data_IF_768618745113
#
_entry.id   IF_768618745113
#
_cell.length_a   1.000
_cell.length_b   1.000
_cell.length_c   1.000
_cell.angle_alpha   90.00
_cell.angle_beta   90.00
_cell.angle_gamma   90.00
#
_symmetry.space_group_name_H-M   'P 1'
#
loop_
_entity.id
_entity.type
_entity.pdbx_description
1 polymer ?
#
# COMPACT_ATOMS: atom_id res chain seq x y z
N UNK A 1 -60.96 -15.79 -59.15
CA UNK A 1 -60.48 -16.80 -57.68
C UNK A 1 -59.25 -16.34 -57.55
N UNK A 2 -59.14 -15.00 -57.02
CA UNK A 2 -57.57 -14.47 -56.94
C UNK A 2 -57.17 -14.77 -55.33
N UNK A 3 -56.19 -15.85 -55.14
CA UNK A 3 -55.50 -15.71 -53.57
C UNK A 3 -54.20 -14.67 -53.65
N UNK A 4 -54.62 -14.01 -52.08
CA UNK A 4 -53.47 -13.09 -52.09
C UNK A 4 -52.77 -13.67 -51.28
N UNK A 5 -51.45 -13.82 -51.74
CA UNK A 5 -50.31 -14.11 -49.96
C UNK A 5 -49.64 -12.96 -50.00
N UNK A 6 -49.55 -13.18 -48.48
CA UNK A 6 -48.75 -12.01 -46.95
C UNK A 6 -48.06 -12.16 -47.33
N UNK A 7 -46.84 -11.81 -47.36
CA UNK A 7 -45.61 -12.42 -46.78
C UNK A 7 -45.22 -11.82 -45.69
N UNK A 8 -45.09 -12.49 -44.19
CA UNK A 8 -44.71 -11.73 -42.89
C UNK A 8 -42.89 -12.04 -42.85
N UNK A 9 -42.62 -10.08 -42.90
CA UNK A 9 -40.92 -10.40 -42.67
C UNK A 9 -40.94 -10.71 -41.24
N UNK A 10 -40.09 -11.31 -41.10
CA UNK A 10 -39.54 -11.82 -39.72
C UNK A 10 -38.79 -11.14 -39.23
N UNK A 11 -38.40 -10.05 -38.58
CA UNK A 11 -37.45 -9.32 -37.94
C UNK A 11 -35.95 -9.71 -36.90
N UNK A 12 -34.77 -10.65 -37.34
CA UNK A 12 -34.48 -11.61 -36.56
C UNK A 12 -33.59 -10.20 -35.51
N UNK A 13 -33.85 -10.06 -34.48
CA UNK A 13 -33.22 -9.19 -33.63
C UNK A 13 -31.42 -10.00 -33.30
N UNK A 14 -30.25 -9.44 -33.83
CA UNK A 14 -29.33 -10.36 -33.76
C UNK A 14 -29.47 -9.23 -32.18
N UNK A 15 -29.44 -9.94 -30.97
CA UNK A 15 -28.78 -9.54 -29.37
C UNK A 15 -26.77 -9.52 -29.75
N UNK A 16 -26.35 -8.33 -29.51
CA UNK A 16 -24.67 -8.71 -29.51
C UNK A 16 -24.54 -8.71 -27.88
N UNK A 17 -24.06 -9.87 -27.53
CA UNK A 17 -23.68 -9.79 -26.31
C UNK A 17 -22.49 -9.00 -26.21
N UNK A 18 -22.85 -7.99 -25.69
CA UNK A 18 -21.71 -7.64 -25.25
C UNK A 18 -20.68 -8.19 -23.88
N UNK A 19 -19.41 -9.43 -24.47
CA UNK A 19 -18.76 -9.84 -23.95
C UNK A 19 -18.12 -8.95 -22.47
N UNK A 20 -18.63 -8.97 -21.60
CA UNK A 20 -17.85 -8.23 -20.08
C UNK A 20 -16.63 -8.79 -19.83
N UNK A 21 -15.69 -8.00 -19.86
CA UNK A 21 -14.45 -8.81 -19.15
C UNK A 21 -14.21 -9.11 -18.03
N UNK A 22 -13.61 -10.76 -17.95
CA UNK A 22 -13.84 -11.73 -16.76
C UNK A 22 -13.43 -10.79 -15.62
N UNK A 23 -14.22 -10.09 -14.61
CA UNK A 23 -13.99 -9.63 -13.53
C UNK A 23 -13.25 -10.39 -12.52
N UNK A 24 -12.20 -10.39 -12.42
CA UNK A 24 -11.39 -10.67 -11.59
C UNK A 24 -11.23 -11.54 -10.24
N UNK A 25 -12.15 -12.83 -10.04
CA UNK A 25 -13.21 -13.29 -9.20
C UNK A 25 -12.58 -13.79 -7.60
N UNK A 26 -10.65 -13.27 -7.38
CA UNK A 26 -10.24 -13.60 -6.31
C UNK A 26 -9.80 -13.11 -5.50
N UNK A 27 -9.14 -11.63 -6.10
CA UNK A 27 -8.64 -10.45 -5.22
C UNK A 27 -9.68 -9.75 -4.78
N UNK A 28 -10.41 -9.14 -5.59
CA UNK A 28 -11.68 -8.16 -5.40
C UNK A 28 -12.37 -8.29 -4.03
N UNK A 29 -12.36 -9.37 -3.63
CA UNK A 29 -12.84 -9.78 -2.12
C UNK A 29 -12.09 -9.09 -1.06
N UNK A 30 -10.66 -9.61 -0.73
CA UNK A 30 -10.24 -9.40 -0.33
C UNK A 30 -9.16 -7.69 0.05
N UNK A 31 -8.91 -7.16 -0.92
CA UNK A 31 -8.87 -5.65 -0.76
C UNK A 31 -9.64 -4.52 -2.02
N UNK A 32 -11.05 -4.79 -1.65
CA UNK A 32 -12.34 -3.54 -2.35
C UNK A 32 -12.10 -2.40 -2.69
N UNK A 33 -11.39 -1.90 -1.86
CA UNK A 33 -10.53 -0.87 -1.69
C UNK A 33 -8.90 -0.67 -0.96
N UNK A 34 -7.88 0.57 -1.44
CA UNK A 34 -6.71 0.41 -0.81
C UNK A 34 -6.43 0.43 0.56
N UNK A 35 -6.04 -0.71 0.87
CA UNK A 35 -5.67 -1.19 2.12
C UNK A 35 -5.29 0.46 3.17
N UNK A 36 -5.52 0.72 4.56
CA UNK A 36 -5.28 1.19 5.50
C UNK A 36 -4.47 1.17 6.45
N UNK A 37 -3.55 1.19 6.92
CA UNK A 37 -3.48 0.97 8.02
C UNK A 37 -1.64 1.06 8.61
N UNK A 38 -1.02 0.47 9.32
CA UNK A 38 0.48 1.11 10.30
C UNK A 38 1.65 0.13 9.79
N UNK A 39 2.83 0.85 9.72
CA UNK A 39 3.86 -0.41 9.67
C UNK A 39 5.13 0.44 10.66
N UNK A 40 5.77 -0.78 11.36
CA UNK A 40 6.23 -0.32 12.25
C UNK A 40 8.11 0.28 11.78
N UNK A 41 8.15 0.37 10.79
CA UNK A 41 9.57 0.65 10.00
C UNK A 41 9.85 2.11 10.31
N UNK A 42 9.07 2.96 9.88
CA UNK A 42 9.61 4.43 10.17
C UNK A 42 10.01 4.87 11.33
N UNK A 43 9.13 4.35 12.40
CA UNK A 43 8.87 4.60 13.74
C UNK A 43 10.25 4.58 14.70
N UNK A 44 10.16 2.41 14.47
CA UNK A 44 11.22 1.95 15.58
C UNK A 44 11.80 0.47 14.51
N UNK A 45 12.15 0.88 13.44
CA UNK A 45 12.77 0.28 12.48
C UNK A 45 13.24 -1.40 13.47
N UNK A 46 14.22 -1.83 13.49
CA UNK A 46 14.37 -3.74 13.57
C UNK A 46 13.80 -3.72 15.49
N UNK A 47 13.63 -2.72 15.74
CA UNK A 47 13.94 -2.63 17.49
C UNK A 47 12.79 -2.90 18.39
N UNK A 48 11.35 -2.74 17.59
CA UNK A 48 10.20 -2.63 18.27
C UNK A 48 10.01 -4.30 19.23
N UNK A 49 8.82 -3.73 19.88
CA UNK A 49 8.91 -4.46 21.45
C UNK A 49 7.10 -4.57 20.82
N UNK A 50 6.25 -6.07 21.33
CA UNK A 50 5.10 -6.00 21.82
C UNK A 50 4.23 -5.00 22.28
N UNK A 51 5.17 -4.22 23.76
CA UNK A 51 4.57 -3.07 24.10
C UNK A 51 4.16 -2.07 22.94
N UNK A 52 5.14 -1.61 22.30
CA UNK A 52 5.16 -0.47 21.56
C UNK A 52 4.26 -0.88 20.33
N UNK A 53 3.99 -1.99 20.04
CA UNK A 53 3.18 -2.64 18.95
C UNK A 53 1.78 -2.47 19.89
N UNK A 54 1.36 -3.02 20.90
CA UNK A 54 0.20 -2.92 21.23
C UNK A 54 -0.25 -1.55 21.90
N UNK A 55 0.92 -0.27 22.36
CA UNK A 55 0.27 0.82 22.37
C UNK A 55 -0.25 1.82 20.92
N UNK A 56 0.46 1.13 19.87
CA UNK A 56 -0.06 1.78 18.70
C UNK A 56 -1.08 0.90 18.34
N UNK A 57 -1.24 -0.29 18.19
CA UNK A 57 -2.44 -0.89 18.18
C UNK A 57 -4.06 -0.61 18.90
N UNK A 58 -3.85 -0.19 20.17
CA UNK A 58 -4.85 0.79 20.65
C UNK A 58 -4.66 1.85 20.71
N UNK A 59 -3.78 2.25 20.18
CA UNK A 59 -4.17 4.19 19.63
C UNK A 59 -4.82 3.97 18.49
N UNK A 60 -4.78 3.21 17.42
CA UNK A 60 -5.55 3.12 16.29
C UNK A 60 -7.04 2.74 16.21
N UNK A 61 -7.32 1.72 17.37
CA UNK A 61 -8.38 1.39 17.48
C UNK A 61 -9.16 2.40 18.10
N UNK A 62 -8.73 3.60 18.99
CA UNK A 62 -9.81 4.36 19.31
C UNK A 62 -9.72 5.71 19.25
N UNK A 63 -8.80 5.79 17.94
CA UNK A 63 -8.73 7.04 16.76
C UNK A 63 -9.21 6.99 15.69
N UNK A 64 -8.58 5.98 15.07
CA UNK A 64 -8.61 5.55 13.41
C UNK A 64 -9.49 4.64 12.91
N UNK A 65 -9.84 3.62 13.65
CA UNK A 65 -11.02 2.28 13.07
C UNK A 65 -11.78 3.03 12.69
N UNK A 66 -12.43 3.74 13.16
CA UNK A 66 -13.76 4.33 13.16
C UNK A 66 -13.84 5.40 11.09
N UNK A 67 -12.65 5.46 10.60
CA UNK A 67 -12.21 6.10 9.62
C UNK A 67 -11.78 5.06 8.70
N UNK A 68 -11.58 3.83 9.05
CA UNK A 68 -11.63 2.49 8.06
C UNK A 68 -9.94 2.06 8.17
N UNK A 69 -9.47 2.99 9.15
CA UNK A 69 -8.04 2.40 9.15
C UNK A 69 -8.04 0.66 9.88
N UNK A 70 -7.47 -0.24 9.39
CA UNK A 70 -7.30 -1.43 10.11
C UNK A 70 -6.30 -2.35 10.13
N UNK A 71 -5.04 -1.98 9.15
CA UNK A 71 -3.81 -2.98 9.36
C UNK A 71 -2.73 -2.40 10.23
N UNK A 72 -2.27 -3.48 10.96
CA UNK A 72 -1.49 -3.08 12.23
C UNK A 72 0.18 -3.83 11.49
N UNK A 73 1.24 -4.23 10.85
CA UNK A 73 1.75 -4.51 10.54
C UNK A 73 3.86 -4.11 11.19
N UNK A 74 3.92 -5.37 11.69
CA UNK A 74 5.60 -5.35 12.10
C UNK A 74 6.49 -5.28 11.27
N UNK A 75 7.21 -4.55 10.88
CA UNK A 75 7.99 -4.45 10.22
C UNK A 75 8.90 -5.66 9.77
N UNK A 76 10.39 -5.19 9.15
CA UNK A 76 11.82 -6.08 9.18
C UNK A 76 12.41 -6.47 10.84
N UNK A 77 13.16 -7.39 10.88
CA UNK A 77 13.85 -7.92 12.00
C UNK A 77 13.41 -8.38 13.50
N UNK A 78 11.96 -8.94 13.44
CA UNK A 78 11.06 -9.46 14.44
C UNK A 78 11.65 -10.75 15.22
N UNK A 79 12.49 -10.90 14.05
CA UNK A 79 13.58 -12.84 14.61
C UNK A 79 14.88 -12.39 14.79
N UNK A 80 15.55 -11.09 14.72
CA UNK A 80 16.73 -10.65 14.75
C UNK A 80 17.13 -10.60 16.77
N UNK A 81 17.93 -11.74 16.80
CA UNK A 81 18.23 -11.99 18.36
C UNK A 81 18.69 -10.08 18.81
N UNK A 82 19.47 -9.20 18.26
CA UNK A 82 20.52 -8.67 18.08
C UNK A 82 20.53 -7.37 17.71
N UNK A 83 18.80 -6.59 17.23
CA UNK A 83 19.03 -5.89 16.79
C UNK A 83 19.59 -4.27 16.65
N UNK A 84 20.59 -4.52 17.62
CA UNK A 84 21.27 -3.23 17.90
C UNK A 84 22.59 -3.39 17.82
N UNK A 85 22.93 -4.45 16.85
CA UNK A 85 24.40 -4.87 16.78
C UNK A 85 24.57 -4.40 14.99
N UNK A 86 25.52 -4.35 14.51
CA UNK A 86 25.56 -3.83 13.19
C UNK A 86 25.24 -5.36 11.97
N UNK A 87 24.54 -5.04 11.33
CA UNK A 87 23.91 -5.96 10.53
C UNK A 87 24.67 -7.11 9.80
N UNK A 88 25.81 -7.07 9.77
CA UNK A 88 27.10 -8.07 9.56
C UNK A 88 27.03 -9.23 10.62
N UNK A 89 26.79 -8.63 11.72
CA UNK A 89 26.94 -9.34 13.58
C UNK A 89 25.45 -9.93 13.65
N UNK A 90 24.08 -9.61 13.31
CA UNK A 90 23.43 -10.19 13.40
C UNK A 90 22.93 -12.04 13.50
N UNK A 91 22.48 -12.22 14.61
CA UNK A 91 22.11 -13.50 14.52
C UNK A 91 20.12 -13.57 14.90
N UNK A 92 19.78 -14.65 14.20
CA UNK A 92 18.54 -15.12 13.88
C UNK A 92 18.13 -16.29 14.75
N UNK A 93 16.62 -16.21 14.94
CA UNK A 93 16.14 -17.31 15.75
C UNK A 93 15.35 -18.20 14.57
N UNK A 94 15.62 -19.04 14.96
CA UNK A 94 15.21 -20.37 13.62
C UNK A 94 14.97 -21.37 14.02
N UNK A 95 13.70 -22.18 13.64
CA UNK A 95 13.19 -23.10 14.32
C UNK A 95 13.80 -24.28 13.78
N UNK A 96 13.53 -25.42 14.00
CA UNK A 96 14.03 -26.63 13.48
C UNK A 96 13.16 -27.20 12.13
N UNK A 97 12.58 -26.27 11.34
CA UNK A 97 12.05 -26.34 10.49
C UNK A 97 12.79 -25.46 9.24
N UNK A 98 13.68 -24.49 9.85
CA UNK A 98 14.40 -23.24 8.90
C UNK A 98 13.47 -22.22 8.77
N UNK A 99 12.27 -22.57 9.43
CA UNK A 99 11.30 -20.98 9.54
C UNK A 99 12.12 -19.63 10.48
N UNK A 100 11.76 -18.31 10.55
CA UNK A 100 12.24 -17.35 11.47
C UNK A 100 10.83 -17.67 12.63
N UNK A 101 11.14 -17.15 13.70
CA UNK A 101 10.49 -17.24 14.90
C UNK A 101 10.89 -15.74 15.22
N UNK A 102 9.59 -15.26 16.52
CA UNK A 102 10.09 -14.07 17.06
C UNK A 102 10.81 -13.97 18.60
N UNK A 103 11.25 -12.82 18.17
CA UNK A 103 12.81 -13.19 19.70
C UNK A 103 11.80 -13.23 21.28
N UNK A 104 11.54 -13.72 21.61
CA UNK A 104 10.48 -13.89 23.30
C UNK A 104 11.42 -12.63 24.09
N UNK A 105 12.53 -12.61 23.88
CA UNK A 105 12.58 -11.28 24.48
C UNK A 105 12.20 -9.54 23.99
N UNK A 106 12.01 -9.33 22.50
CA UNK A 106 10.88 -8.23 22.53
C UNK A 106 9.40 -9.07 22.73
N UNK A 107 8.83 -10.08 22.15
CA UNK A 107 7.49 -10.75 21.94
C UNK A 107 7.50 -11.95 22.77
N UNK A 108 7.28 -11.26 24.21
CA UNK A 108 7.85 -12.73 25.35
C UNK A 108 6.44 -13.89 25.49
N UNK A 109 5.14 -13.39 24.87
CA UNK A 109 4.10 -14.34 24.55
C UNK A 109 4.60 -15.43 23.71
N UNK A 110 5.50 -14.91 22.96
CA UNK A 110 6.44 -16.31 21.88
C UNK A 110 7.21 -17.44 22.79
N UNK A 111 7.62 -17.06 23.76
CA UNK A 111 8.25 -18.15 24.81
C UNK A 111 7.76 -19.69 24.55
N UNK A 112 6.36 -19.71 24.59
CA UNK A 112 6.12 -21.05 24.23
C UNK A 112 6.08 -21.88 23.41
N UNK A 113 5.99 -21.33 21.81
CA UNK A 113 5.68 -21.67 20.67
C UNK A 113 4.94 -20.91 20.07
N UNK A 114 4.30 -20.22 20.70
CA UNK A 114 2.67 -19.51 20.12
C UNK A 114 2.92 -19.15 18.74
N UNK A 115 4.43 -18.83 18.66
CA UNK A 115 4.68 -17.49 17.86
C UNK A 115 3.92 -16.27 17.87
N UNK A 116 3.62 -15.70 16.67
CA UNK A 116 2.49 -13.81 16.86
C UNK A 116 0.94 -14.51 17.41
N UNK A 117 0.91 -15.80 17.84
CA UNK A 117 -0.45 -15.91 17.48
C UNK A 117 -1.15 -14.62 18.26
N UNK A 118 -0.54 -15.01 19.73
CA UNK A 118 -0.96 -14.53 21.14
C UNK A 118 -1.47 -12.63 20.73
N UNK A 119 -0.37 -12.63 19.73
CA UNK A 119 -0.16 -10.90 19.69
C UNK A 119 -1.62 -10.84 18.46
N UNK A 120 -1.85 -11.23 17.14
CA UNK A 120 -2.46 -11.14 16.14
C UNK A 120 -3.80 -11.55 16.85
N UNK A 121 -4.33 -11.99 17.82
CA UNK A 121 -5.55 -12.38 19.03
C UNK A 121 -5.90 -11.15 19.31
N UNK A 122 -4.90 -10.32 19.99
CA UNK A 122 -4.63 -9.27 20.50
C UNK A 122 -5.45 -8.18 19.82
N UNK A 123 -4.56 -8.00 18.73
CA UNK A 123 -5.03 -6.82 17.75
C UNK A 123 -6.17 -7.28 16.97
N UNK A 124 -6.70 -8.92 16.68
CA UNK A 124 -8.35 -8.94 16.16
C UNK A 124 -9.32 -8.32 17.13
N UNK A 125 -8.86 -8.57 18.62
CA UNK A 125 -9.24 -8.19 19.82
C UNK A 125 -10.18 -6.70 19.52
N UNK A 126 -8.88 -6.23 19.14
CA UNK A 126 -9.71 -4.29 18.49
C UNK A 126 -10.15 -4.30 17.95
N UNK A 127 -10.12 -5.50 16.99
CA UNK A 127 -10.99 -5.42 15.39
C UNK A 127 -10.29 -4.62 14.49
N UNK A 128 -9.31 -4.82 14.80
CA UNK A 128 -7.51 -5.28 13.95
C UNK A 128 -7.74 -6.20 13.05
N UNK A 129 -6.39 -5.89 12.25
CA UNK A 129 -5.67 -6.78 11.90
C UNK A 129 -4.44 -7.00 11.34
N UNK A 130 -3.43 -8.27 11.56
CA UNK A 130 -2.36 -8.39 12.02
C UNK A 130 -1.85 -8.59 10.98
N UNK A 131 -0.66 -8.45 10.64
CA UNK A 131 0.72 -8.05 9.27
C UNK A 131 1.89 -8.11 10.35
N UNK A 132 2.83 -8.89 8.97
CA UNK A 132 4.26 -9.07 9.34
C UNK A 132 4.90 -8.82 8.22
N UNK A 133 5.84 -8.15 7.77
CA UNK A 133 6.85 -8.30 6.79
C UNK A 133 7.83 -9.44 7.15
N UNK A 134 8.64 -10.05 5.56
CA UNK A 134 9.44 -11.12 5.30
C UNK A 134 10.48 -10.45 4.43
N UNK A 135 11.78 -10.89 4.48
CA UNK A 135 12.64 -11.14 3.28
C UNK A 135 12.41 -12.09 2.89
N UNK A 136 12.18 -12.09 1.34
CA UNK A 136 12.58 -13.25 0.28
C UNK A 136 13.01 -14.72 0.61
N UNK A 137 13.28 -15.72 0.32
CA UNK A 137 13.66 -16.54 0.28
C UNK A 137 14.15 -17.41 2.05
N UNK A 138 15.23 -18.07 1.55
CA UNK A 138 15.61 -19.20 2.70
C UNK A 138 16.78 -19.02 4.16
N UNK A 139 16.54 -19.16 4.88
CA UNK A 139 17.23 -18.25 6.20
C UNK A 139 19.09 -19.23 5.41
N UNK A 140 19.98 -18.57 5.51
CA UNK A 140 21.17 -19.41 5.29
C UNK A 140 21.78 -20.68 6.41
N UNK A 141 20.93 -19.94 7.64
CA UNK A 141 21.23 -21.02 8.72
C UNK A 141 20.60 -22.62 8.49
N UNK A 142 19.39 -22.22 7.91
CA UNK A 142 18.43 -23.13 7.71
C UNK A 142 19.27 -24.39 6.50
N UNK A 143 19.55 -23.53 5.65
CA UNK A 143 20.63 -24.37 4.28
C UNK A 143 22.18 -24.96 4.93
N UNK A 144 22.69 -23.95 5.92
CA UNK A 144 23.84 -24.89 6.42
C UNK A 144 23.73 -25.94 7.20
N UNK A 145 22.67 -26.24 7.86
CA UNK A 145 21.90 -27.17 8.81
C UNK A 145 21.68 -27.99 7.75
N UNK A 146 20.91 -27.82 6.54
CA UNK A 146 19.92 -28.87 6.25
C UNK A 146 19.04 -29.10 6.40
N UNK A 147 18.00 -28.54 7.69
CA UNK A 147 16.90 -28.76 8.08
C UNK A 147 16.16 -29.11 6.91
N UNK A 148 15.12 -29.97 7.77
CA UNK A 148 14.18 -30.45 6.91
C UNK A 148 12.71 -29.18 6.95
N UNK A 149 12.16 -29.29 6.07
CA UNK A 149 10.89 -28.55 5.14
C UNK A 149 9.97 -29.00 5.68
N UNK A 150 8.96 -28.52 6.67
CA UNK A 150 7.92 -28.79 7.37
C UNK A 150 6.70 -29.07 6.46
N UNK A 151 6.28 -30.83 6.24
CA UNK A 151 5.01 -31.03 5.71
C UNK A 151 5.53 -31.52 4.92
N UNK A 152 6.94 -31.85 4.10
CA UNK A 152 7.55 -32.34 3.10
C UNK A 152 8.50 -33.46 3.05
N UNK A 153 9.34 -34.02 1.83
CA UNK A 153 10.11 -34.89 2.16
C UNK A 153 11.47 -34.16 1.80
N UNK A 154 11.37 -32.87 1.22
CA UNK A 154 12.46 -31.76 1.20
C UNK A 154 13.53 -31.22 2.41
N UNK A 155 14.52 -30.73 1.92
CA UNK A 155 15.38 -30.11 3.09
C UNK A 155 15.52 -28.89 2.59
N UNK A 156 15.95 -27.86 2.90
CA UNK A 156 16.24 -26.37 2.94
C UNK A 156 17.27 -26.47 2.22
N UNK A 157 18.46 -27.39 1.66
CA UNK A 157 19.35 -26.83 0.51
C UNK A 157 18.62 -27.60 -0.91
N UNK A 158 17.36 -28.35 -0.72
CA UNK A 158 17.10 -28.62 -1.99
C UNK A 158 16.56 -27.66 -2.49
N UNK A 159 15.57 -27.13 -2.03
CA UNK A 159 14.95 -25.52 -2.15
C UNK A 159 15.49 -24.21 -2.35
N UNK A 160 17.06 -23.94 -1.28
CA UNK A 160 18.00 -22.66 -1.80
C UNK A 160 18.29 -22.85 -2.67
N UNK A 161 18.35 -21.92 -3.72
CA UNK A 161 19.48 -21.03 -4.57
C UNK A 161 20.29 -20.22 -3.78
N UNK A 162 21.55 -20.95 -4.01
CA UNK A 162 22.83 -20.32 -3.34
C UNK A 162 23.66 -19.46 -3.96
N UNK A 163 23.21 -19.40 -5.42
CA UNK A 163 24.03 -18.60 -6.20
C UNK A 163 23.21 -16.77 -5.99
N UNK A 164 21.91 -16.71 -5.16
CA UNK A 164 20.94 -15.64 -5.63
C UNK A 164 20.97 -15.49 -3.83
N UNK A 165 21.00 -14.50 -3.48
CA UNK A 165 20.59 -13.22 -2.29
C UNK A 165 20.16 -11.87 -2.61
N UNK A 166 19.23 -11.78 -1.40
CA UNK A 166 19.25 -10.50 -1.21
C UNK A 166 20.20 -9.02 -1.62
N UNK A 167 20.49 -7.98 -2.21
CA UNK A 167 21.77 -7.14 -2.04
C UNK A 167 22.34 -6.66 -1.00
N UNK A 168 21.01 -6.12 -0.02
CA UNK A 168 20.82 -4.94 0.93
C UNK A 168 20.65 -5.61 2.28
N UNK A 169 20.37 -7.20 1.67
CA UNK A 169 19.77 -8.53 3.22
C UNK A 169 20.19 -9.33 2.98
N UNK A 170 21.42 -10.12 2.81
CA UNK A 170 22.25 -11.18 2.63
C UNK A 170 21.79 -12.37 4.00
N UNK A 171 20.71 -12.85 4.59
CA UNK A 171 20.02 -13.51 5.77
C UNK A 171 19.55 -14.87 4.99
N UNK A 172 19.07 -14.68 3.50
CA UNK A 172 18.47 -15.06 3.00
C UNK A 172 18.95 -15.86 2.04
N UNK A 173 19.00 -16.97 1.39
CA UNK A 173 19.59 -17.57 -0.15
C UNK A 173 18.17 -17.40 -0.62
N UNK A 174 17.90 -16.92 -2.32
CA UNK A 174 17.14 -17.34 -2.89
C UNK A 174 16.26 -18.69 -2.84
N UNK A 175 14.73 -18.63 -3.46
CA UNK A 175 14.44 -20.09 -3.41
C UNK A 175 14.05 -20.32 -4.94
N UNK A 176 15.12 -21.70 -5.27
CA UNK A 176 14.46 -22.29 -6.46
C UNK A 176 13.01 -22.54 -7.31
N UNK A 177 12.61 -22.23 -8.85
CA UNK A 177 11.24 -22.25 -8.73
C UNK A 177 11.59 -24.10 -9.38
N UNK A 178 11.34 -24.68 -8.15
CA UNK A 178 10.84 -26.35 -8.00
C UNK A 178 10.19 -26.13 -6.62
N UNK A 179 9.75 -28.27 -7.02
CA UNK A 179 8.72 -28.79 -5.81
C UNK A 179 9.15 -28.00 -4.29
N UNK A 180 10.41 -28.27 -4.38
CA UNK A 180 10.72 -27.72 -3.05
C UNK A 180 11.34 -26.71 -2.32
N UNK A 181 11.58 -25.39 -3.47
CA UNK A 181 10.82 -24.19 -3.33
C UNK A 181 9.75 -23.98 -2.92
N UNK A 182 8.62 -24.71 -3.26
CA UNK A 182 6.95 -24.45 -3.40
C UNK A 182 6.51 -24.97 -2.01
N UNK A 183 7.23 -26.27 -1.92
CA UNK A 183 7.20 -26.88 -0.26
C UNK A 183 7.51 -25.73 1.19
N UNK A 184 8.72 -25.18 0.81
CA UNK A 184 9.25 -24.01 1.58
C UNK A 184 8.38 -23.23 2.01
N UNK A 185 7.71 -21.94 0.43
CA UNK A 185 7.00 -21.33 0.73
C UNK A 185 5.52 -22.20 1.18
N UNK A 186 4.95 -23.16 1.26
CA UNK A 186 3.83 -23.99 1.58
C UNK A 186 3.63 -23.89 3.15
N UNK A 187 5.30 -24.13 3.70
CA UNK A 187 5.40 -24.06 5.22
C UNK A 187 5.39 -23.43 5.81
N UNK A 188 5.99 -21.74 5.10
CA UNK A 188 6.07 -20.56 5.70
C UNK A 188 4.51 -19.92 5.51
N UNK A 189 3.76 -19.80 4.82
CA UNK A 189 2.50 -19.37 4.48
C UNK A 189 1.62 -20.42 5.61
N UNK A 190 1.65 -21.62 5.88
CA UNK A 190 1.26 -22.30 7.02
C UNK A 190 1.32 -22.24 8.38
N UNK A 191 2.53 -21.58 8.28
CA UNK A 191 2.75 -21.15 9.79
C UNK A 191 2.33 -19.52 10.29
N UNK A 192 2.62 -18.95 9.08
CA UNK A 192 2.08 -17.41 9.15
C UNK A 192 0.35 -17.75 9.43
N UNK A 193 -0.06 -18.39 8.70
CA UNK A 193 -1.82 -18.98 8.73
C UNK A 193 -1.97 -19.21 10.03
N UNK A 194 -1.21 -19.81 10.97
CA UNK A 194 -1.46 -20.70 12.40
C UNK A 194 -1.40 -19.09 13.08
N UNK A 195 -0.76 -18.17 13.01
CA UNK A 195 -0.25 -17.40 13.57
C UNK A 195 -1.93 -16.03 13.93
N UNK A 196 -2.60 -16.30 12.56
CA UNK A 196 -3.80 -15.38 12.36
C UNK A 196 -3.35 -13.75 11.88
N UNK A 197 -1.99 -14.53 11.00
CA UNK A 197 -1.51 -13.53 9.95
C UNK A 197 -2.78 -13.09 9.21
N UNK A 198 -2.50 -11.89 8.74
CA UNK A 198 -4.17 -11.42 7.81
C UNK A 198 -3.03 -10.15 6.60
N UNK A 199 -2.12 -9.87 6.90
CA UNK A 199 -1.38 -9.52 6.00
C UNK A 199 0.29 -9.71 5.76
N UNK A 200 0.97 -10.05 4.63
CA UNK A 200 2.12 -10.32 5.05
C UNK A 200 3.10 -9.10 3.76
N UNK A 201 3.84 -8.39 4.39
CA UNK A 201 4.57 -7.31 3.20
C UNK A 201 6.61 -8.00 3.14
N UNK A 202 5.75 -8.88 1.46
CA UNK A 202 7.52 -9.36 1.03
C UNK A 202 8.22 -8.50 0.92
N UNK A 203 9.65 -8.54 1.18
CA UNK A 203 10.42 -7.66 0.39
C UNK A 203 11.76 -8.48 -0.41
N UNK A 204 12.50 -7.89 -0.65
CA UNK A 204 13.40 -7.62 -1.85
C UNK A 204 13.02 -9.30 -3.29
N UNK A 205 11.67 -8.96 -3.57
CA UNK A 205 11.14 -9.55 -4.25
C UNK A 205 10.57 -8.77 -5.29
N UNK A 206 10.23 -7.76 -5.36
CA UNK A 206 9.25 -6.77 -6.68
C UNK A 206 10.36 -5.86 -7.34
N UNK A 207 11.31 -5.85 -7.13
CA UNK A 207 12.48 -5.21 -7.69
C UNK A 207 13.44 -5.38 -6.78
N UNK A 208 15.12 -5.13 -7.60
CA UNK A 208 16.14 -5.29 -7.19
C UNK A 208 16.81 -6.80 -6.25
N UNK A 209 16.12 -7.85 -6.83
CA UNK A 209 15.57 -7.98 -8.28
C UNK A 209 14.15 -8.35 -8.64
N UNK A 210 13.77 -8.75 -9.27
CA UNK A 210 12.17 -9.11 -9.51
C UNK A 210 12.33 -10.57 -9.83
N UNK A 211 11.17 -11.19 -8.77
CA UNK A 211 11.33 -12.74 -8.63
C UNK A 211 9.93 -13.09 -8.94
N UNK A 212 9.79 -13.00 -9.97
CA UNK A 212 7.93 -13.27 -10.54
C UNK A 212 7.81 -15.03 -9.81
N UNK A 213 8.90 -15.87 -10.07
CA UNK A 213 9.09 -17.49 -9.20
C UNK A 213 8.37 -17.50 -7.78
N UNK A 214 9.07 -16.90 -7.23
CA UNK A 214 8.94 -16.53 -5.83
C UNK A 214 7.67 -16.13 -5.65
N UNK A 215 7.23 -14.99 -6.58
CA UNK A 215 5.95 -14.49 -6.22
C UNK A 215 4.67 -15.09 -6.55
N UNK A 216 4.90 -15.95 -7.23
CA UNK A 216 3.55 -16.94 -7.48
C UNK A 216 3.78 -18.06 -6.65
N UNK A 217 4.93 -18.19 -6.12
CA UNK A 217 5.50 -19.40 -5.21
C UNK A 217 4.24 -19.09 -3.87
N UNK A 218 4.73 -18.09 -3.45
CA UNK A 218 4.22 -16.90 -2.38
C UNK A 218 2.68 -17.00 -1.78
N UNK A 219 2.45 -16.39 -3.23
CA UNK A 219 1.03 -16.34 -3.81
C UNK A 219 -0.28 -17.84 -3.76
N UNK A 220 0.65 -18.87 -4.09
CA UNK A 220 0.09 -20.69 -4.27
C UNK A 220 0.14 -20.69 -2.87
N UNK A 221 1.25 -20.45 -1.97
CA UNK A 221 1.27 -21.01 -0.77
C UNK A 221 0.27 -20.23 0.05
N UNK A 222 0.03 -18.90 0.02
CA UNK A 222 -0.94 -18.65 0.78
C UNK A 222 -2.40 -18.89 0.51
N UNK A 223 -2.54 -19.00 -0.73
CA UNK A 223 -4.17 -19.41 -1.68
C UNK A 223 -4.00 -21.13 -0.25
N UNK A 224 -3.56 -22.05 -0.53
CA UNK A 224 -3.25 -22.89 -0.18
C UNK A 224 -3.77 -23.23 1.38
N UNK A 225 -3.17 -22.36 2.27
CA UNK A 225 -3.55 -22.45 3.30
C UNK A 225 -5.13 -22.12 3.78
N UNK A 226 -5.86 -21.14 2.79
CA UNK A 226 -7.38 -20.99 3.10
C UNK A 226 -7.88 -19.78 3.78
N UNK A 227 -6.57 -18.89 4.42
CA UNK A 227 -6.64 -18.55 5.20
C UNK A 227 -6.52 -16.79 4.16
N UNK A 228 -7.66 -16.26 4.51
CA UNK A 228 -7.33 -14.66 3.66
C UNK A 228 -5.85 -14.04 4.11
N UNK A 229 -4.95 -13.61 3.24
CA UNK A 229 -3.78 -13.00 3.72
C UNK A 229 -3.56 -11.69 2.61
N UNK A 230 -3.56 -10.70 2.54
CA UNK A 230 -3.02 -9.59 1.49
C UNK A 230 -1.66 -10.12 1.59
N UNK A 231 -1.34 -10.10 0.20
CA UNK A 231 0.04 -10.19 -0.23
C UNK A 231 0.58 -8.56 -0.63
N UNK A 232 1.63 -7.79 0.17
CA UNK A 232 2.19 -6.55 -0.19
C UNK A 232 3.61 -6.88 -0.74
N UNK A 233 4.18 -6.58 -1.99
CA UNK A 233 5.64 -6.77 -2.39
C UNK A 233 5.89 -5.32 -2.60
N UNK A 234 7.40 -5.67 -1.95
CA UNK A 234 8.43 -4.37 -1.69
C UNK A 234 9.92 -4.80 -2.21
N UNK A 235 10.53 -3.96 -1.99
CA UNK A 235 10.61 -2.74 -2.44
C UNK A 235 10.03 -2.65 -4.11
N UNK A 236 10.37 -1.62 -4.69
CA UNK A 236 10.30 -0.75 -5.68
C UNK A 236 11.33 -0.32 -6.48
N UNK A 237 11.34 0.48 -7.62
CA UNK A 237 10.14 0.41 -7.76
C UNK A 237 9.95 -0.62 -8.81
N UNK A 238 8.62 -1.49 -8.62
CA UNK A 238 8.41 -2.39 -9.54
C UNK A 238 7.93 -1.85 -11.23
N UNK A 239 8.76 -2.94 -11.90
CA UNK A 239 8.54 -2.24 -13.51
C UNK A 239 7.32 -1.96 -13.79
N UNK A 240 6.82 -1.56 -14.42
CA UNK A 240 5.63 -1.06 -15.41
C UNK A 240 4.97 -1.86 -16.43
N UNK A 241 5.43 -2.50 -16.91
CA UNK A 241 5.51 -3.92 -18.13
C UNK A 241 5.27 -5.16 -16.72
N UNK A 242 5.72 -4.99 -15.56
CA UNK A 242 5.11 -6.12 -14.61
C UNK A 242 3.54 -6.25 -14.15
N UNK A 243 3.14 -4.64 -14.39
CA UNK A 243 2.04 -4.60 -13.78
C UNK A 243 0.54 -5.44 -13.86
N UNK A 244 0.32 -6.03 -14.95
CA UNK A 244 -0.20 -7.50 -15.15
C UNK A 244 -0.09 -8.58 -14.32
N UNK A 245 1.44 -9.07 -14.16
CA UNK A 245 1.93 -10.01 -13.28
C UNK A 245 1.24 -9.69 -11.95
N UNK A 246 2.09 -8.70 -11.55
CA UNK A 246 1.78 -8.58 -9.96
C UNK A 246 0.76 -8.39 -9.20
N UNK A 247 -0.26 -7.47 -10.54
CA UNK A 247 -1.59 -7.48 -9.99
C UNK A 247 -2.15 -8.54 -9.97
N UNK A 248 -2.09 -9.94 -10.46
CA UNK A 248 -2.44 -11.28 -10.52
C UNK A 248 -2.42 -11.79 -9.59
N UNK A 249 -1.12 -11.54 -8.36
CA UNK A 249 -0.67 -12.38 -7.32
C UNK A 249 -0.54 -11.71 -6.35
N UNK A 250 -0.61 -10.55 -6.03
CA UNK A 250 -0.74 -9.59 -4.89
C UNK A 250 -2.09 -8.12 -4.84
N UNK A 251 -2.04 -8.19 -3.44
CA UNK A 251 -3.43 -6.95 -3.27
C UNK A 251 -2.87 -5.71 -3.80
N UNK A 252 -1.47 -5.13 -3.29
CA UNK A 252 -0.88 -4.48 -3.38
C UNK A 252 0.66 -4.33 -3.44
N UNK A 253 1.98 -3.51 -4.37
CA UNK A 253 2.45 -3.48 -5.11
C UNK A 253 3.68 -2.13 -4.76
N UNK A 254 4.80 -1.85 -4.36
CA UNK A 254 5.24 -0.90 -4.63
C UNK A 254 5.86 -0.38 -5.85
N UNK A 255 5.58 0.78 -6.07
CA UNK A 255 5.88 1.50 -7.50
C UNK A 255 7.08 2.45 -7.56
N UNK A 256 7.74 2.86 -6.57
CA UNK A 256 8.90 3.61 -6.09
C UNK A 256 10.05 2.77 -5.33
N UNK A 257 11.31 3.40 -5.29
CA UNK A 257 11.93 3.24 -3.88
C UNK A 257 11.62 3.38 -2.68
N UNK A 258 12.54 3.45 -1.79
CA UNK A 258 11.86 3.75 -0.20
C UNK A 258 11.34 5.36 -0.32
N UNK A 259 10.22 5.78 0.16
CA UNK A 259 9.73 7.14 -0.02
C UNK A 259 10.00 7.84 1.22
N UNK A 260 10.60 8.46 1.43
CA UNK A 260 11.30 9.76 2.62
C UNK A 260 10.89 11.25 2.85
N UNK A 261 10.37 11.63 3.72
CA UNK A 261 9.95 12.80 3.85
C UNK A 261 11.24 14.50 3.39
N UNK A 262 10.99 13.81 2.50
CA UNK A 262 12.04 14.90 1.79
C UNK A 262 11.30 16.00 0.28
N UNK A 263 11.50 16.59 -0.34
CA UNK A 263 10.25 17.16 -1.22
C UNK A 263 11.48 17.08 -2.21
N UNK A 264 12.23 17.24 -2.66
CA UNK A 264 12.82 17.04 -3.67
C UNK A 264 13.90 15.69 -3.68
N UNK A 265 14.88 15.78 -4.54
CA UNK A 265 16.10 14.24 -4.55
C UNK A 265 16.74 14.24 -3.74
N UNK A 266 17.20 13.64 -2.69
CA UNK A 266 18.26 13.93 -1.47
C UNK A 266 19.98 12.97 -1.85
N UNK A 267 20.58 14.01 -2.01
CA UNK A 267 21.78 13.77 -2.81
C UNK A 267 22.73 12.69 -2.40
N UNK A 268 22.60 12.45 -0.60
CA UNK A 268 22.90 11.75 0.25
C UNK A 268 22.40 10.40 0.46
N UNK A 269 20.98 10.24 -0.27
CA UNK A 269 20.66 8.97 -0.58
C UNK A 269 19.71 8.74 -2.10
N UNK A 270 20.51 8.66 -3.12
CA UNK A 270 20.36 8.44 -4.43
C UNK A 270 18.88 7.28 -4.39
N UNK A 271 18.90 6.50 -3.48
CA UNK A 271 17.78 5.21 -3.52
C UNK A 271 16.62 5.53 -2.59
N UNK A 272 16.50 6.68 -2.17
CA UNK A 272 15.27 7.48 -1.54
C UNK A 272 14.77 8.13 -2.47
N UNK A 273 12.76 7.77 -2.66
CA UNK A 273 12.25 8.82 -3.36
C UNK A 273 11.54 9.88 -2.72
N UNK A 274 11.61 10.72 -3.49
CA UNK A 274 10.98 12.15 -3.36
C UNK A 274 9.49 12.42 -3.36
N UNK A 275 8.93 13.22 -2.58
CA UNK A 275 7.69 13.60 -2.80
C UNK A 275 7.52 14.26 -4.69
N UNK A 276 8.44 14.83 -4.69
CA UNK A 276 8.01 15.72 -6.31
C UNK A 276 8.25 14.65 -7.17
N UNK A 277 9.23 13.66 -7.17
CA UNK A 277 9.19 12.77 -8.41
C UNK A 277 8.01 11.60 -8.20
N UNK A 278 7.24 11.51 -6.89
CA UNK A 278 6.07 10.73 -6.63
C UNK A 278 4.73 11.17 -7.80
N UNK A 279 4.93 11.91 -7.87
CA UNK A 279 4.13 13.27 -9.18
C UNK A 279 4.04 12.43 -10.57
N UNK A 280 5.06 11.84 -10.69
CA UNK A 280 5.92 11.60 -12.35
C UNK A 280 4.93 10.13 -12.14
N UNK A 281 5.55 9.25 -11.28
CA UNK A 281 4.84 8.04 -10.87
C UNK A 281 4.22 7.53 -10.30
N UNK A 282 3.59 7.77 -9.82
CA UNK A 282 1.76 8.20 -9.73
C UNK A 282 0.91 8.14 -11.00
N UNK A 283 1.10 9.50 -11.56
CA UNK A 283 0.48 9.39 -12.71
C UNK A 283 0.72 8.32 -14.07
N UNK A 284 1.96 7.67 -13.79
CA UNK A 284 2.26 6.37 -15.10
C UNK A 284 1.39 4.94 -14.48
N UNK A 285 1.01 5.18 -13.08
CA UNK A 285 0.68 4.22 -12.39
C UNK A 285 -1.26 4.26 -12.27
N UNK A 286 -1.31 5.47 -12.32
CA UNK A 286 -2.74 5.80 -12.15
C UNK A 286 -3.59 4.47 -13.07
N UNK A 287 -3.40 4.48 -14.37
CA UNK A 287 -3.82 3.39 -15.37
C UNK A 287 -4.08 2.13 -14.67
N UNK A 288 -3.20 1.57 -13.82
CA UNK A 288 -3.28 0.54 -13.31
C UNK A 288 -4.09 0.24 -11.92
N UNK A 289 -4.74 0.91 -11.18
CA UNK A 289 -5.14 1.16 -10.64
C UNK A 289 -6.59 0.44 -10.16
N UNK A 290 -7.04 -0.77 -9.72
CA UNK A 290 -8.26 -1.41 -9.58
C UNK A 290 -8.48 -1.86 -8.27
N UNK A 291 -9.70 -2.51 -8.38
CA UNK A 291 -9.95 -3.08 -7.09
C UNK A 291 -9.56 -4.47 -6.98
N UNK A 292 -8.80 -4.61 -5.90
CA UNK A 292 -8.06 -6.09 -5.77
C UNK A 292 -6.75 -5.93 -5.93
N UNK A 293 -5.92 -4.46 -6.57
CA UNK A 293 -4.72 -4.64 -7.07
C UNK A 293 -4.07 -2.93 -7.02
N UNK A 294 -3.14 -2.79 -5.91
CA UNK A 294 -3.21 -1.19 -5.52
C UNK A 294 -1.52 -0.94 -5.72
N UNK A 295 -1.39 -0.04 -6.88
CA UNK A 295 -0.38 0.61 -6.66
C UNK A 295 0.22 1.21 -5.32
N UNK A 296 1.49 1.02 -5.08
CA UNK A 296 1.59 1.27 -4.02
C UNK A 296 2.60 2.73 -3.74
N UNK A 297 2.24 3.55 -3.31
CA UNK A 297 3.54 4.80 -3.51
C UNK A 297 4.12 5.13 -2.11
N UNK A 298 3.94 3.80 -1.04
CA UNK A 298 5.23 3.87 0.02
C UNK A 298 3.74 4.32 1.18
N UNK A 299 4.87 4.09 2.42
CA UNK A 299 4.08 4.37 3.44
C UNK A 299 4.25 6.06 3.81
N UNK A 300 3.54 6.91 4.61
CA UNK A 300 3.05 8.07 5.36
C UNK A 300 4.29 8.35 6.61
N UNK A 301 5.33 8.82 6.06
CA UNK A 301 5.91 9.21 7.16
C UNK A 301 5.83 10.80 7.51
N UNK A 302 4.24 10.76 8.49
CA UNK A 302 3.83 11.61 9.05
C UNK A 302 4.35 12.01 10.89
N UNK A 303 4.20 13.01 11.32
CA UNK A 303 4.30 12.79 12.79
C UNK A 303 5.76 12.33 13.31
N UNK A 304 6.25 11.84 14.82
CA UNK A 304 7.12 11.08 14.82
C UNK A 304 8.04 9.99 14.54
N UNK A 305 9.10 10.27 13.84
CA UNK A 305 9.59 9.09 13.44
C UNK A 305 11.05 8.75 14.06
N UNK A 306 11.46 7.40 14.23
CA UNK A 306 12.52 7.21 15.06
C UNK A 306 13.64 6.32 14.59
N UNK A 307 14.13 5.71 15.53
CA UNK A 307 15.49 5.06 14.83
C UNK A 307 15.47 4.52 13.82
N UNK A 308 16.18 4.91 12.60
CA UNK A 308 16.05 3.77 11.54
C UNK A 308 17.56 3.77 11.03
N UNK A 309 17.95 2.49 10.96
CA UNK A 309 19.10 2.89 9.67
C UNK A 309 19.20 3.05 8.93
N UNK A 310 19.80 4.16 9.12
CA UNK A 310 20.09 5.43 7.85
C UNK A 310 19.81 6.86 8.46
N UNK A 311 18.69 7.10 9.08
CA UNK A 311 18.77 8.06 9.72
C UNK A 311 18.81 8.36 11.68
N UNK A 312 18.58 7.19 12.30
CA UNK A 312 19.34 6.85 13.50
C UNK A 312 18.89 7.93 14.65
N UNK A 313 18.07 9.03 14.45
CA UNK A 313 17.62 10.08 15.13
C UNK A 313 16.15 10.27 15.36
N UNK A 314 15.68 10.08 16.34
CA UNK A 314 14.09 10.42 16.97
C UNK A 314 14.04 11.37 16.64
N UNK A 315 12.60 11.91 15.51
CA UNK A 315 12.51 13.54 15.36
C UNK A 315 11.47 13.27 14.63
N UNK A 316 10.60 14.53 14.14
CA UNK A 316 9.55 15.24 13.78
C UNK A 316 9.96 14.89 12.06
N UNK A 317 8.89 14.32 11.47
CA UNK A 317 8.82 14.67 9.85
C UNK A 317 9.26 15.80 9.57
N UNK A 318 10.05 15.96 8.24
CA UNK A 318 10.57 17.11 7.91
C UNK A 318 9.88 17.95 6.66
N UNK A 319 8.78 17.30 6.52
CA UNK A 319 7.46 17.80 5.60
C UNK A 319 7.01 18.93 5.91
N UNK A 320 7.00 20.15 6.14
CA UNK A 320 6.30 20.96 5.52
C UNK A 320 4.42 20.71 6.45
N UNK A 321 3.82 21.31 6.74
CA UNK A 321 2.28 21.13 6.98
C UNK A 321 1.44 20.91 5.58
N UNK A 322 1.99 21.86 4.59
CA UNK A 322 1.47 21.85 3.07
C UNK A 322 2.17 20.77 2.60
N UNK A 323 3.20 19.69 2.61
CA UNK A 323 3.74 19.39 1.95
C UNK A 323 3.26 18.05 2.52
N UNK A 324 2.94 18.06 4.15
CA UNK A 324 2.39 17.16 4.24
C UNK A 324 0.65 16.41 3.96
N UNK A 325 0.07 17.16 3.54
CA UNK A 325 -1.16 17.50 2.90
C UNK A 325 -1.63 17.27 1.93
N UNK A 326 0.23 18.10 0.93
CA UNK A 326 0.03 17.53 -0.45
C UNK A 326 0.36 15.98 -0.86
N UNK A 327 1.49 15.50 -0.30
CA UNK A 327 1.48 14.11 0.29
C UNK A 327 0.17 13.29 0.42
N UNK A 328 -0.71 13.78 1.05
CA UNK A 328 -1.95 13.10 1.64
C UNK A 328 -2.85 12.95 0.30
N UNK A 329 -2.75 14.27 -0.42
CA UNK A 329 -3.67 15.02 -1.12
C UNK A 329 -3.51 13.66 -2.34
N UNK A 330 -2.45 13.85 -2.95
CA UNK A 330 -1.61 13.09 -3.74
C UNK A 330 -1.96 11.43 -3.65
N UNK A 331 -1.61 11.22 -2.62
CA UNK A 331 -2.07 9.19 -2.15
C UNK A 331 -3.29 8.76 -2.34
N UNK A 332 -4.27 10.62 -1.85
CA UNK A 332 -5.86 10.08 -1.78
C UNK A 332 -6.50 10.02 -3.35
N UNK A 333 -5.68 11.03 -4.05
CA UNK A 333 -6.39 11.72 -5.32
C UNK A 333 -5.67 9.90 -6.38
N UNK A 334 -4.60 9.14 -5.95
CA UNK A 334 -4.44 8.60 -7.28
C UNK A 334 -4.41 7.06 -6.56
N UNK A 335 -5.00 7.06 -5.63
CA UNK A 335 -5.47 6.00 -4.76
C UNK A 335 -4.22 4.76 -4.12
N UNK A 336 -3.63 5.17 -3.97
CA UNK A 336 -2.70 4.56 -3.00
C UNK A 336 -2.95 3.87 -2.05
N UNK A 337 -2.39 2.42 -1.65
CA UNK A 337 -2.35 2.29 -0.04
C UNK A 337 -1.65 3.07 0.97
N UNK A 338 -2.93 3.41 2.33
CA UNK A 338 -2.13 4.44 3.07
C UNK A 338 -1.77 3.92 4.13
N UNK A 339 -0.62 3.94 4.50
CA UNK A 339 0.04 3.25 5.34
C UNK A 339 0.91 4.12 6.10
N UNK A 340 0.54 4.55 7.42
CA UNK A 340 1.37 5.12 8.48
C UNK A 340 2.78 4.55 8.63
N UNK A 341 3.89 5.34 9.07
CA UNK A 341 5.12 5.20 9.35
C UNK A 341 5.38 5.38 10.54
N UNK A 342 4.72 7.00 11.20
CA UNK A 342 5.33 7.14 12.44
C UNK A 342 4.57 6.68 13.32
N UNK A 343 5.33 7.02 14.45
CA UNK A 343 4.53 6.60 15.94
C UNK A 343 3.24 7.61 16.09
N UNK A 344 2.10 6.43 16.06
CA UNK A 344 0.85 6.80 16.96
C UNK A 344 0.67 7.38 17.86
N UNK A 345 1.26 6.73 19.17
CA UNK A 345 1.24 6.98 20.28
C UNK A 345 1.65 8.64 20.29
N UNK A 346 2.28 8.96 19.77
CA UNK A 346 2.97 10.56 20.18
C UNK A 346 2.23 11.52 18.60
N UNK A 347 1.33 11.17 18.13
CA UNK A 347 0.70 11.91 17.04
C UNK A 347 0.05 13.17 17.93
N UNK A 348 0.31 14.00 16.84
CA UNK A 348 -0.13 15.65 17.60
C UNK A 348 -1.58 15.85 16.75
N UNK A 349 -2.38 16.70 17.04
CA UNK A 349 -3.54 17.47 16.82
C UNK A 349 -3.01 17.50 15.15
N UNK A 350 -2.19 17.98 14.53
CA UNK A 350 -2.13 17.98 13.00
C UNK A 350 -2.01 16.99 12.43
N UNK A 351 -1.12 16.20 12.74
CA UNK A 351 -0.74 14.94 11.97
C UNK A 351 -2.62 13.94 12.21
N UNK A 352 -3.36 13.54 13.57
CA UNK A 352 -4.68 13.49 13.49
C UNK A 352 -5.43 13.58 12.47
N UNK A 353 -5.27 15.14 12.35
CA UNK A 353 -6.40 16.24 11.64
C UNK A 353 -5.99 15.34 10.07
N UNK A 354 -5.25 14.85 9.79
CA UNK A 354 -4.46 14.59 8.36
C UNK A 354 -5.25 13.11 8.25
N UNK A 355 -4.94 12.47 9.05
CA UNK A 355 -5.53 10.81 9.02
C UNK A 355 -7.05 10.45 9.20
N UNK A 356 -7.96 11.53 9.72
CA UNK A 356 -9.35 11.41 10.64
C UNK A 356 -9.95 12.35 9.05
N UNK A 357 -9.68 12.80 8.50
CA UNK A 357 -10.89 13.81 7.74
C UNK A 357 -11.13 12.56 6.90
N UNK A 358 -12.50 13.02 6.83
CA UNK A 358 -13.56 11.44 5.92
C UNK A 358 -14.05 12.05 4.45
N UNK A 359 -13.71 13.16 4.49
CA UNK A 359 -13.88 13.69 3.13
C UNK A 359 -12.55 13.43 2.06
N UNK A 360 -11.55 13.54 2.90
CA UNK A 360 -10.29 12.65 2.00
C UNK A 360 -10.25 11.35 1.68
N UNK A 361 -10.23 10.84 2.94
CA UNK A 361 -10.66 8.93 3.02
C UNK A 361 -11.61 9.00 1.84
N UNK A 362 -12.62 9.46 1.90
CA UNK A 362 -13.64 8.88 0.67
C UNK A 362 -12.78 8.81 -0.56
N UNK A 363 -12.33 10.40 -0.85
CA UNK A 363 -11.29 9.96 -2.37
C UNK A 363 -10.62 9.26 -2.58
N UNK A 364 -9.42 8.97 -1.34
CA UNK A 364 -8.70 7.41 -1.37
C UNK A 364 -9.47 6.43 -1.67
N UNK A 365 -10.54 6.00 -1.10
CA UNK A 365 -11.55 4.60 -0.69
C UNK A 365 -12.55 4.43 -2.13
N UNK A 366 -13.39 5.49 -2.61
CA UNK A 366 -14.36 5.42 -3.24
C UNK A 366 -14.11 6.11 -4.89
N UNK A 367 -13.38 6.97 -5.02
CA UNK A 367 -13.03 7.63 -6.54
C UNK A 367 -12.49 6.93 -7.28
N UNK A 368 -12.52 7.05 -8.61
CA UNK A 368 -12.75 6.10 -9.73
C UNK A 368 -12.47 7.04 -11.15
N UNK A 369 -11.91 6.64 -11.74
CA UNK A 369 -11.45 6.84 -13.13
C UNK A 369 -10.24 8.26 -13.00
N UNK A 370 -9.31 7.69 -12.17
CA UNK A 370 -8.39 9.01 -11.43
C UNK A 370 -7.34 8.87 -11.90
N UNK A 371 -6.84 10.08 -12.50
CA UNK A 371 -5.56 10.47 -13.65
C UNK A 371 -4.99 11.99 -13.46
N UNK A 372 -3.98 12.12 -13.89
CA UNK A 372 -3.42 13.40 -13.86
C UNK A 372 -3.37 14.13 -15.19
N UNK A 373 -4.48 15.41 -15.39
CA UNK A 373 -5.02 16.23 -16.54
C UNK A 373 -4.00 17.08 -16.95
N UNK A 374 -3.35 17.54 -15.99
CA UNK A 374 -1.98 18.43 -16.61
C UNK A 374 -0.77 17.74 -15.80
N UNK A 375 0.22 18.06 -15.81
CA UNK A 375 1.54 17.94 -15.53
C UNK A 375 2.74 18.68 -15.61
N UNK A 376 3.30 19.85 -15.19
CA UNK A 376 4.22 21.14 -15.71
C UNK A 376 5.32 20.61 -14.70
N UNK A 377 6.55 21.14 -14.93
CA UNK A 377 7.67 21.62 -14.03
C UNK A 377 6.81 21.63 -12.51
N UNK A 378 5.87 22.73 -12.50
CA UNK A 378 5.75 23.42 -11.48
C UNK A 378 4.08 23.16 -11.18
N UNK A 379 3.38 22.61 -11.73
CA UNK A 379 2.04 22.28 -12.00
C UNK A 379 1.42 21.34 -11.88
N UNK A 380 1.05 20.13 -11.15
CA UNK A 380 -0.37 19.26 -11.00
C UNK A 380 -1.51 19.25 -10.82
N UNK A 381 -2.25 18.84 -12.11
CA UNK A 381 -4.09 19.10 -11.13
C UNK A 381 -4.29 16.76 -11.77
N UNK A 382 -5.06 17.06 -10.67
CA UNK A 382 -5.92 15.52 -11.02
C UNK A 382 -7.25 15.78 -11.31
N UNK A 383 -7.36 14.56 -12.21
CA UNK A 383 -8.99 14.45 -11.67
C UNK A 383 -9.62 13.38 -11.63
N UNK A 384 -10.67 13.10 -10.93
CA UNK A 384 -11.24 11.60 -10.41
C UNK A 384 -13.17 12.14 -10.81
N UNK A 385 -13.70 10.75 -10.79
CA UNK A 385 -15.12 10.57 -10.82
C UNK A 385 -15.57 10.39 -8.87
N UNK A 386 -16.51 11.29 -8.28
CA UNK A 386 -16.86 10.92 -7.01
C UNK A 386 -17.42 9.05 -7.45
N UNK A 387 -17.21 8.30 -6.70
CA UNK A 387 -17.97 6.94 -6.18
C UNK A 387 -19.30 7.11 -5.15
N UNK A 388 -19.90 6.22 -4.72
CA UNK A 388 -20.94 6.27 -3.62
C UNK A 388 -20.42 5.95 -2.35
N UNK A 389 -19.89 6.75 -1.57
CA UNK A 389 -19.49 6.25 -0.64
C UNK A 389 -20.08 6.12 0.81
N UNK A 390 -21.68 6.53 0.62
CA UNK A 390 -22.73 6.06 1.62
C UNK A 390 -22.24 6.65 3.14
N UNK A 391 -21.23 7.66 2.68
CA UNK A 391 -20.75 8.19 4.08
C UNK A 391 -21.10 9.71 4.75
N UNK A 392 -21.31 10.87 3.84
CA UNK A 392 -21.71 12.22 3.77
C UNK A 392 -22.41 12.78 3.08
N UNK A 393 -21.90 13.00 1.85
CA UNK A 393 -22.12 13.66 0.29
C UNK A 393 -22.41 12.33 -0.66
N UNK A 394 -23.56 12.64 -1.52
CA UNK A 394 -23.79 11.87 -2.87
C UNK A 394 -22.87 12.69 -3.96
N UNK A 395 -22.06 11.84 -3.86
CA UNK A 395 -20.65 11.88 -4.79
C UNK A 395 -21.05 11.37 -6.09
N UNK A 396 -21.77 10.73 -6.29
CA UNK A 396 -22.14 9.35 -7.68
C UNK A 396 -22.70 10.72 -8.77
N UNK A 397 -22.14 12.16 -8.54
CA UNK A 397 -22.69 12.99 -9.65
C UNK A 397 -20.83 13.79 -9.70
N UNK A 398 -20.44 13.98 -8.83
CA UNK A 398 -19.06 15.04 -8.63
C UNK A 398 -17.89 14.40 -9.03
N UNK A 399 -17.20 15.68 -9.34
CA UNK A 399 -15.59 14.95 -9.70
C UNK A 399 -15.15 15.67 -8.45
N UNK A 400 -13.79 14.60 -8.42
CA UNK A 400 -12.61 15.44 -7.21
C UNK A 400 -11.70 15.82 -8.18
N UNK A 401 -10.78 17.07 -8.09
CA UNK A 401 -10.09 17.66 -8.26
C UNK A 401 -9.14 17.80 -7.28
N UNK A 402 -7.89 17.96 -7.92
CA UNK A 402 -6.55 17.92 -6.59
C UNK A 402 -6.00 18.84 -7.48
N UNK A 403 -5.53 20.35 -6.99
CA UNK A 403 -4.15 20.93 -7.81
C UNK A 403 -2.78 20.90 -6.77
N UNK A 404 -2.18 21.03 -7.13
CA UNK A 404 -0.56 20.95 -7.16
C UNK A 404 0.34 22.26 -7.07
N UNK A 405 0.67 22.95 -6.53
CA UNK A 405 2.43 23.79 -6.96
C UNK A 405 3.09 22.81 -6.74
N UNK A 406 3.64 22.49 -6.88
CA UNK A 406 5.00 21.81 -7.14
C UNK A 406 6.21 22.46 -7.30
N UNK A 407 6.42 23.28 -7.95
CA UNK A 407 7.15 24.24 -7.89
C UNK A 407 7.68 25.35 -6.96
N UNK A 408 8.69 26.08 -6.27
CA UNK A 408 9.65 26.38 -5.23
C UNK A 408 8.96 27.99 -5.12
N UNK A 409 7.65 28.41 -6.09
CA UNK A 409 7.42 29.60 -5.62
C UNK A 409 5.79 29.91 -5.85
N UNK A 410 5.07 31.07 -4.98
CA UNK A 410 3.92 31.31 -4.87
C UNK A 410 3.35 31.16 -6.43
N UNK A 411 2.08 30.28 -6.60
CA UNK A 411 1.48 30.53 -8.13
C UNK A 411 0.48 30.53 -7.51
N UNK A 412 -0.68 31.83 -9.13
CA UNK A 412 -1.93 31.50 -9.03
C UNK A 412 -2.29 31.02 -10.13
N UNK A 413 -3.09 29.59 -10.26
CA UNK A 413 -3.30 28.82 -10.90
C UNK A 413 -4.84 29.01 -12.00
N UNK A 414 -5.22 28.67 -12.91
CA UNK A 414 -6.67 29.03 -13.37
C UNK A 414 -6.68 28.26 -14.66
N UNK A 415 -7.79 27.70 -14.54
CA UNK A 415 -7.93 26.94 -15.51
C UNK A 415 -9.67 26.93 -16.07
N UNK A 416 -10.26 26.80 -16.92
CA UNK A 416 -10.97 27.03 -17.24
C UNK A 416 -11.57 25.70 -17.24
N UNK A 417 -13.33 25.16 -16.88
CA UNK A 417 -13.50 23.68 -16.66
C UNK A 417 -13.76 23.03 -17.93
N UNK A 418 -13.48 23.42 -19.09
CA UNK A 418 -13.14 22.59 -20.75
C UNK A 418 -11.54 22.09 -20.75
N UNK A 419 -10.97 22.62 -20.18
CA UNK A 419 -9.55 22.42 -20.16
C UNK A 419 -9.10 21.32 -19.19
N UNK A 420 -10.27 21.12 -18.35
CA UNK A 420 -10.25 19.88 -17.34
C UNK A 420 -10.98 18.88 -17.88
N UNK A 421 -11.65 18.83 -18.67
CA UNK A 421 -12.13 17.94 -19.77
C UNK A 421 -13.78 17.88 -19.10
N UNK A 422 -14.60 19.03 -18.71
CA UNK A 422 -15.61 19.18 -17.41
C UNK A 422 -16.43 20.04 -18.50
N UNK A 423 -17.78 19.95 -18.51
CA UNK A 423 -18.77 20.16 -19.74
C UNK A 423 -19.44 21.12 -19.47
N UNK A 424 -20.28 21.53 -17.96
CA UNK A 424 -20.80 22.64 -17.47
C UNK A 424 -20.30 23.93 -17.29
N UNK A 425 -21.25 24.96 -17.50
CA UNK A 425 -20.73 26.10 -17.64
C UNK A 425 -20.10 26.70 -16.40
N UNK A 426 -20.64 26.15 -14.82
CA UNK A 426 -20.36 26.33 -13.31
C UNK A 426 -20.61 25.14 -12.57
N UNK A 427 -19.64 24.88 -11.67
CA UNK A 427 -19.84 23.90 -10.76
C UNK A 427 -19.81 25.07 -9.38
N UNK A 428 -20.49 24.20 -9.01
CA UNK A 428 -20.77 24.01 -7.16
C UNK A 428 -19.17 23.63 -6.35
N UNK A 429 -18.38 24.49 -6.01
CA UNK A 429 -17.26 23.73 -5.23
C UNK A 429 -17.33 23.39 -3.61
N UNK A 430 -17.33 22.29 -3.16
CA UNK A 430 -16.42 22.17 -1.83
C UNK A 430 -14.69 22.00 -1.86
N UNK A 431 -14.41 22.58 -0.86
CA UNK A 431 -12.82 22.31 -0.20
C UNK A 431 -13.29 20.71 0.47
N UNK A 432 -12.43 20.11 0.46
CA UNK A 432 -12.03 18.95 1.32
C UNK A 432 -11.68 18.26 2.46
N UNK A 433 -10.35 19.65 2.33
CA UNK A 433 -9.85 19.58 3.46
C UNK A 433 -10.38 20.90 4.79
N UNK A 434 -10.74 22.07 4.40
CA UNK A 434 -11.48 23.01 5.35
C UNK A 434 -12.51 22.40 5.42
N UNK A 435 -13.38 21.71 4.60
CA UNK A 435 -14.84 20.92 4.64
C UNK A 435 -15.78 21.98 4.39
N UNK A 436 -15.56 23.34 4.03
CA UNK A 436 -16.47 24.67 3.64
C UNK A 436 -17.01 24.25 2.09
N UNK A 437 -18.47 24.58 1.77
CA UNK A 437 -18.68 25.09 0.41
C UNK A 437 -18.44 26.50 0.22
N UNK A 438 -17.51 26.69 -1.28
CA UNK A 438 -16.73 27.65 -1.87
C UNK A 438 -17.76 28.63 -2.61
N UNK A 439 -19.35 28.28 -3.03
CA UNK A 439 -20.40 28.31 -3.68
C UNK A 439 -19.48 28.07 -5.05
N UNK A 440 -20.14 28.71 -6.18
CA UNK A 440 -20.24 28.33 -7.69
C UNK A 440 -19.61 29.08 -8.29
N UNK A 441 -18.41 28.66 -9.55
CA UNK A 441 -17.47 29.00 -9.78
C UNK A 441 -17.80 28.58 -12.03
N UNK A 442 -17.48 29.32 -12.28
CA UNK A 442 -17.25 29.38 -13.51
C UNK A 442 -15.92 28.90 -14.23
N UNK A 443 -15.25 28.69 -13.34
CA UNK A 443 -13.31 28.69 -13.92
C UNK A 443 -12.59 27.89 -12.39
N UNK A 444 -11.67 27.33 -12.59
CA UNK A 444 -11.14 26.96 -11.15
C UNK A 444 -9.79 27.98 -11.22
N UNK A 445 -9.68 28.87 -10.00
CA UNK A 445 -8.48 30.01 -9.58
C UNK A 445 -8.57 29.65 -8.62
N UNK A 446 -6.88 29.21 -8.16
CA UNK A 446 -6.19 28.89 -6.38
C UNK A 446 -5.18 29.61 -6.67
N UNK A 447 -4.92 30.13 -5.45
CA UNK A 447 -3.52 30.59 -5.15
C UNK A 447 -3.02 29.40 -4.18
N UNK A 448 -1.49 29.72 -4.47
CA UNK A 448 -0.77 28.20 -3.94
C UNK A 448 0.50 28.73 -3.61
N UNK A 449 1.08 28.38 -1.87
CA UNK A 449 2.26 28.96 -1.56
C UNK A 449 3.25 27.26 -2.38
N UNK A 450 4.52 27.46 -2.59
CA UNK A 450 5.06 26.53 -2.81
C UNK A 450 4.92 25.46 -1.84
N UNK A 451 4.76 24.09 -2.55
CA UNK A 451 4.60 22.73 -2.40
C UNK A 451 2.88 22.79 -1.45
N UNK A 452 2.42 23.27 -1.96
CA UNK A 452 0.69 23.28 -1.41
C UNK A 452 -0.17 22.60 -2.41
N UNK A 453 -1.11 21.91 -1.86
CA UNK A 453 -2.23 21.43 -2.63
C UNK A 453 -3.40 22.25 -2.17
N UNK A 454 -4.76 21.64 -3.00
CA UNK A 454 -6.14 21.63 -2.41
C UNK A 454 -6.76 20.63 -3.37
N UNK A 455 -7.80 19.94 -2.65
CA UNK A 455 -8.97 18.75 -2.86
C UNK A 455 -10.32 19.34 -2.77
N UNK A 456 -10.68 19.21 -3.85
CA UNK A 456 -12.05 19.50 -4.37
C UNK A 456 -13.26 18.67 -4.70
N UNK A 457 -14.18 18.71 -4.25
CA UNK A 457 -15.56 17.73 -4.86
C UNK A 457 -16.07 18.97 -5.68
N UNK A 458 -16.21 19.08 -6.93
CA UNK A 458 -17.22 19.66 -7.82
C UNK A 458 -18.29 19.21 -8.35
N UNK A 459 -19.51 20.03 -8.37
CA UNK A 459 -20.51 19.09 -8.55
C UNK A 459 -21.10 20.16 -10.26
N UNK A 460 -21.78 19.69 -11.02
CA UNK A 460 -22.09 20.72 -11.75
C UNK A 460 -23.53 20.85 -11.18
N UNK A 461 -24.06 21.95 -11.93
CA UNK A 461 -25.86 22.30 -11.69
C UNK A 461 -26.86 21.21 -12.62
N UNK A 462 -28.00 20.00 -11.54
CA UNK A 462 -28.78 19.70 -12.38
C UNK A 462 -29.97 20.42 -13.08
#
# INVERSE_FOLDING_TARGET
>A
MTRRYSSRLIAVWLFALLACPPTKAGNAALTPTPPMGWNSWDSYGRTITEAQFKANADWMAAHLKRFGWQYMVIDEGWYVLNPESAPKDYKFLVNDSGQFLPVPSRFPPTANGAGFKPLADYVHSLGLKFGLHIIRGIPREAVAKNLAIEGSSYHAADAADRSDACPWNAYNYGVKSSEAGQAYYDSIAKLYASWNVDFIKADCIADHPYKPEEIRMLASAIKKTGRPMVLSLSPGPTALENASEVSKYAEMWRICDDFWDHWGPWEKHDWSQSLYQQFATAAKWAPHVAPGGWPDADMLPLGHLGPHPGDGVLRETRFTKDEQRTMMTLWSIFRSPLIIGGDLVSADEWTTSLLTNPEVIAVDQHSYENRAVITTDTVAVWLARGGDSGVYYRTDQGHYIAVFNIGDSEQTIHHDWKDLGLTEKSYKIRDLWERENLGNAQSLTVKLKPHASVLYLVQGKR
#
